data_IF_725843461155
#
_entry.id   IF_725843461155
#
_cell.length_a   1.000
_cell.length_b   1.000
_cell.length_c   1.000
_cell.angle_alpha   90.00
_cell.angle_beta   90.00
_cell.angle_gamma   90.00
#
_symmetry.space_group_name_H-M   'P 1'
#
loop_
_entity.id
_entity.type
_entity.pdbx_description
1 polymer ?
#
# COMPACT_ATOMS: atom_id res chain seq x y z
N UNK A 1 15.32 -0.97 -7.87
CA UNK A 1 14.59 1.12 -7.67
C UNK A 1 15.72 2.01 -6.93
N UNK A 2 15.52 1.46 -5.65
CA UNK A 2 16.62 2.58 -5.01
C UNK A 2 17.56 3.63 -5.26
N UNK A 3 18.70 2.81 -5.77
CA UNK A 3 20.30 2.83 -6.72
C UNK A 3 19.83 3.99 -7.69
N UNK A 4 18.17 4.21 -8.65
CA UNK A 4 18.68 4.83 -9.46
C UNK A 4 17.38 6.08 -9.34
N UNK A 5 17.23 6.29 -8.42
CA UNK A 5 16.30 7.65 -7.40
C UNK A 5 17.19 8.64 -7.93
N UNK A 6 18.42 8.76 -7.04
CA UNK A 6 19.53 9.76 -7.47
C UNK A 6 19.91 10.05 -8.42
N UNK A 7 20.25 9.36 -9.32
CA UNK A 7 20.59 9.27 -11.30
C UNK A 7 19.02 10.14 -11.52
N UNK A 8 17.94 9.79 -11.53
CA UNK A 8 16.62 9.67 -12.01
C UNK A 8 16.19 11.33 -11.51
N UNK A 9 16.43 11.85 -10.03
CA UNK A 9 16.42 12.96 -9.70
C UNK A 9 17.77 14.46 -10.43
N UNK A 10 19.12 13.93 -10.55
CA UNK A 10 19.50 14.35 -11.20
C UNK A 10 19.38 14.74 -12.58
N UNK A 11 19.25 13.77 -13.47
CA UNK A 11 18.36 14.29 -14.38
C UNK A 11 17.34 14.76 -15.06
N UNK A 12 16.51 14.51 -13.93
CA UNK A 12 15.43 15.65 -13.96
C UNK A 12 15.44 16.84 -13.77
N UNK A 13 16.36 17.44 -12.84
CA UNK A 13 16.97 18.80 -12.97
C UNK A 13 18.20 18.87 -13.98
N UNK A 14 18.94 19.09 -13.97
CA UNK A 14 19.86 19.33 -15.36
C UNK A 14 19.02 19.74 -16.62
N UNK A 15 17.98 19.17 -16.74
CA UNK A 15 17.08 19.53 -18.30
C UNK A 15 18.34 19.59 -19.28
N UNK A 16 19.42 18.51 -19.46
CA UNK A 16 20.04 18.45 -20.71
C UNK A 16 19.55 17.74 -21.42
N UNK A 17 19.74 18.28 -23.22
CA UNK A 17 19.50 16.88 -24.16
C UNK A 17 19.80 15.64 -23.85
N UNK A 18 21.00 15.06 -23.28
CA UNK A 18 21.10 13.73 -22.97
C UNK A 18 20.79 13.76 -21.77
N UNK A 19 19.54 14.00 -21.00
CA UNK A 19 19.28 13.29 -20.21
C UNK A 19 17.70 12.53 -20.33
N UNK A 20 17.07 13.27 -21.94
CA UNK A 20 16.33 12.74 -22.46
C UNK A 20 16.22 11.43 -22.53
N UNK A 21 17.11 11.12 -23.46
CA UNK A 21 17.58 9.64 -23.85
C UNK A 21 17.62 8.46 -22.56
N UNK A 22 17.93 8.84 -21.43
CA UNK A 22 18.26 8.38 -20.25
C UNK A 22 16.89 8.44 -19.66
N UNK A 23 16.15 9.18 -19.74
CA UNK A 23 14.70 9.22 -19.00
C UNK A 23 13.64 8.48 -19.57
N UNK A 24 13.84 8.88 -21.00
CA UNK A 24 13.21 7.56 -21.31
C UNK A 24 13.29 6.46 -21.47
N UNK A 25 14.55 5.77 -21.61
CA UNK A 25 14.99 4.38 -21.43
C UNK A 25 14.80 4.05 -20.56
N UNK A 26 14.78 4.95 -18.86
CA UNK A 26 14.51 4.17 -17.40
C UNK A 26 12.77 3.93 -17.85
N UNK A 27 11.80 5.23 -18.12
CA UNK A 27 10.21 5.54 -18.31
C UNK A 27 9.30 4.26 -18.74
N UNK A 28 10.15 3.57 -20.13
CA UNK A 28 9.97 3.08 -20.94
C UNK A 28 10.22 1.57 -19.98
N UNK A 29 11.64 1.10 -19.52
CA UNK A 29 11.55 -0.05 -19.04
C UNK A 29 10.93 -0.13 -17.78
N UNK A 30 10.71 0.90 -16.82
CA UNK A 30 9.72 0.79 -15.93
C UNK A 30 8.58 0.49 -16.49
N UNK A 31 7.51 1.09 -17.35
CA UNK A 31 6.49 0.87 -17.93
C UNK A 31 6.12 -0.66 -18.53
N UNK A 32 7.54 -1.05 -19.07
CA UNK A 32 7.48 -2.85 -19.54
C UNK A 32 7.43 -3.47 -18.30
N UNK A 33 7.75 -3.19 -17.07
CA UNK A 33 8.08 -4.01 -15.75
C UNK A 33 6.78 -3.68 -14.91
N UNK A 34 6.24 -3.15 -14.76
CA UNK A 34 4.80 -2.90 -13.70
C UNK A 34 3.64 -3.34 -14.82
N UNK A 35 3.47 -4.29 -15.72
CA UNK A 35 3.07 -5.19 -16.65
C UNK A 35 1.65 -5.78 -15.60
N UNK A 36 0.67 -5.73 -16.83
CA UNK A 36 -0.63 -6.53 -16.30
C UNK A 36 -0.96 -7.00 -14.38
N UNK A 37 -1.93 -6.74 -14.13
CA UNK A 37 -2.17 -6.79 -12.62
C UNK A 37 -2.96 -8.33 -13.03
N UNK A 38 -1.72 -9.50 -12.35
CA UNK A 38 -2.47 -11.17 -13.20
C UNK A 38 -2.99 -11.65 -13.07
N UNK A 39 -3.61 -12.84 -12.71
CA UNK A 39 -4.38 -13.40 -12.72
C UNK A 39 -5.68 -13.51 -11.25
N UNK A 40 -4.62 -13.44 -10.65
CA UNK A 40 -5.13 -13.04 -9.43
C UNK A 40 -5.44 -11.97 -8.06
N UNK A 41 -5.76 -10.58 -9.50
CA UNK A 41 -6.22 -9.59 -9.35
C UNK A 41 -7.84 -9.29 -9.71
N UNK A 42 -8.59 -8.58 -8.91
CA UNK A 42 -10.03 -8.32 -9.40
C UNK A 42 -10.26 -6.89 -8.82
N UNK A 43 -10.25 -6.11 -9.67
CA UNK A 43 -10.83 -4.71 -10.09
C UNK A 43 -11.78 -4.25 -9.69
N UNK A 44 -13.02 -5.63 -9.52
CA UNK A 44 -14.27 -5.61 -9.09
C UNK A 44 -14.13 -5.53 -7.79
N UNK A 45 -13.64 -6.68 -7.15
CA UNK A 45 -13.59 -7.09 -5.82
C UNK A 45 -12.84 -5.62 -4.85
N UNK A 46 -11.60 -5.56 -5.40
CA UNK A 46 -11.32 -4.40 -4.94
C UNK A 46 -11.83 -3.01 -4.09
N UNK A 47 -12.54 -2.62 -5.65
CA UNK A 47 -13.74 -1.32 -5.50
C UNK A 47 -14.46 -1.80 -4.78
N UNK A 48 -15.05 -3.16 -4.44
CA UNK A 48 -16.64 -3.35 -3.66
C UNK A 48 -16.13 -2.63 -2.29
N UNK A 49 -14.81 -3.47 -1.29
CA UNK A 49 -14.28 -3.52 -0.14
C UNK A 49 -13.82 -1.96 -0.23
N UNK A 50 -12.81 -1.11 -1.08
CA UNK A 50 -13.01 0.33 -0.80
C UNK A 50 -13.64 0.92 -0.55
N UNK A 51 -14.90 0.76 -1.37
CA UNK A 51 -15.95 1.78 -1.64
C UNK A 51 -16.87 1.31 -0.30
N UNK A 52 -16.84 0.12 -0.04
CA UNK A 52 -18.12 -0.70 1.17
C UNK A 52 -17.17 0.16 2.39
N UNK A 53 -16.07 -0.19 2.85
CA UNK A 53 -15.31 -0.49 4.18
C UNK A 53 -14.24 1.06 4.08
N UNK A 54 -13.85 1.65 3.19
CA UNK A 54 -12.84 2.42 3.41
C UNK A 54 -13.04 3.98 3.15
N UNK A 55 -13.91 4.48 2.24
CA UNK A 55 -13.95 5.03 1.82
C UNK A 55 -15.23 6.42 2.33
N UNK A 56 -14.74 7.57 2.49
CA UNK A 56 -15.51 8.34 3.13
C UNK A 56 -16.71 8.54 2.90
N UNK A 57 -17.34 8.67 3.70
CA UNK A 57 -18.69 8.45 3.28
C UNK A 57 -19.49 9.91 4.18
N UNK A 58 -20.85 10.70 3.89
CA UNK A 58 -20.96 11.06 2.21
C UNK A 58 -19.63 11.50 1.33
N UNK A 59 -19.56 11.18 0.30
CA UNK A 59 -18.34 11.73 -0.41
C UNK A 59 -17.72 13.14 -0.78
N UNK A 60 -16.71 13.32 0.10
CA UNK A 60 -15.95 14.65 -0.15
C UNK A 60 -15.98 15.25 -1.11
N UNK A 61 -16.16 16.72 -0.83
CA UNK A 61 -16.20 18.12 -2.61
C UNK A 61 -14.88 17.66 -3.16
N UNK A 62 -14.95 17.79 -4.29
CA UNK A 62 -13.40 17.49 -4.82
C UNK A 62 -12.29 19.01 -4.46
N UNK A 63 -12.83 20.01 -4.24
CA UNK A 63 -12.20 20.75 -3.22
C UNK A 63 -11.44 20.56 -2.35
N UNK A 64 -11.90 19.64 -1.39
CA UNK A 64 -11.42 19.14 -0.26
C UNK A 64 -10.08 18.37 -0.66
N UNK A 65 -11.10 17.12 -1.64
CA UNK A 65 -9.82 16.14 -2.10
C UNK A 65 -8.90 16.51 -2.34
N UNK A 66 -9.46 17.91 -3.80
CA UNK A 66 -8.04 18.69 -3.99
C UNK A 66 -7.06 19.59 -3.25
N UNK A 67 -7.20 19.82 -2.37
CA UNK A 67 -6.60 20.49 -0.97
C UNK A 67 -5.42 19.33 -0.40
N UNK A 68 -6.23 18.52 0.36
CA UNK A 68 -5.96 17.09 0.32
C UNK A 68 -4.54 16.62 -0.35
N UNK A 69 -5.11 16.32 -1.81
CA UNK A 69 -3.95 15.99 -2.69
C UNK A 69 -2.53 17.14 -2.66
N UNK A 70 -2.97 18.12 -3.01
CA UNK A 70 -2.16 18.97 -3.15
C UNK A 70 -1.38 19.80 -1.25
N UNK A 71 -1.68 19.14 -0.46
CA UNK A 71 -0.81 19.80 0.71
C UNK A 71 0.14 18.68 1.50
N UNK A 72 0.31 17.50 0.79
CA UNK A 72 1.47 16.48 0.79
C UNK A 72 2.50 16.86 -0.33
N UNK A 73 3.96 16.50 -0.27
CA UNK A 73 4.78 16.72 -1.26
C UNK A 73 4.65 15.69 -2.41
N UNK A 74 3.95 14.33 -0.91
CA UNK A 74 3.98 13.13 -2.26
C UNK A 74 2.27 12.46 -1.96
N UNK A 75 1.74 12.57 -3.12
CA UNK A 75 0.62 11.90 -3.20
C UNK A 75 -0.04 10.94 -4.23
N UNK A 76 -0.60 10.05 -4.13
CA UNK A 76 -0.77 9.32 -5.57
C UNK A 76 -2.26 9.15 -5.89
N UNK A 77 -2.90 8.23 -6.84
CA UNK A 77 -4.28 7.69 -7.30
C UNK A 77 -4.89 8.57 -7.00
N UNK A 78 -4.92 10.18 -7.91
CA UNK A 78 -5.99 11.12 -8.01
C UNK A 78 -6.81 11.38 -9.09
N UNK A 79 -6.70 9.90 -10.04
CA UNK A 79 -7.47 9.71 -11.08
C UNK A 79 -8.67 9.04 -10.79
N UNK A 80 -9.85 8.75 -11.80
CA UNK A 80 -11.33 9.66 -11.02
C UNK A 80 -12.14 8.44 -10.23
N UNK A 81 -11.25 8.29 -9.08
CA UNK A 81 -12.19 7.72 -8.19
C UNK A 81 -13.79 8.46 -7.48
N UNK A 82 -13.88 9.35 -7.50
CA UNK A 82 -14.89 10.35 -7.29
C UNK A 82 -16.53 9.75 -8.34
N UNK A 83 -15.94 9.77 -9.25
CA UNK A 83 -16.95 9.59 -10.01
C UNK A 83 -17.28 8.18 -10.46
N UNK A 84 -16.37 7.14 -9.77
CA UNK A 84 -16.39 5.59 -9.62
C UNK A 84 -16.85 5.13 -9.10
N UNK A 85 -16.87 5.90 -7.19
CA UNK A 85 -17.64 5.64 -6.08
C UNK A 85 -18.89 5.66 -6.33
N UNK A 86 -19.50 7.14 -6.85
CA UNK A 86 -20.53 7.76 -7.42
C UNK A 86 -21.71 6.35 -8.10
N UNK A 87 -20.93 6.07 -8.89
CA UNK A 87 -21.36 4.97 -10.20
C UNK A 87 -21.69 3.89 -8.97
N UNK A 88 -20.58 3.28 -8.47
CA UNK A 88 -20.33 2.17 -7.83
C UNK A 88 -21.70 2.06 -6.51
N UNK A 89 -21.66 3.24 -5.58
CA UNK A 89 -22.55 3.18 -4.53
C UNK A 89 -24.02 3.71 -4.75
N UNK A 90 -24.21 4.31 -5.95
CA UNK A 90 -25.60 5.16 -6.34
C UNK A 90 -25.66 6.14 -4.99
N UNK A 91 -24.94 6.67 -4.16
CA UNK A 91 -25.00 7.09 -3.80
C UNK A 91 -25.76 8.89 -3.57
N UNK A 92 -26.38 9.40 -2.69
CA UNK A 92 -27.32 10.40 -3.14
C UNK A 92 -26.59 11.75 -2.50
N UNK A 93 -24.98 12.18 -2.22
CA UNK A 93 -24.86 12.96 -1.46
C UNK A 93 -25.04 13.87 -2.23
N UNK A 94 -24.82 15.57 -2.14
CA UNK A 94 -24.67 16.45 -3.08
C UNK A 94 -23.60 16.55 -4.10
N UNK A 95 -22.36 16.08 -3.68
CA UNK A 95 -21.18 16.17 -4.63
C UNK A 95 -21.17 14.76 -5.81
N UNK A 96 -21.87 13.54 -5.68
CA UNK A 96 -22.77 12.38 -6.51
C UNK A 96 -23.30 12.80 -7.01
N UNK A 97 -24.58 13.66 -6.56
CA UNK A 97 -25.48 13.93 -7.45
C UNK A 97 -25.42 15.09 -8.35
N UNK A 98 -24.55 15.64 -8.37
CA UNK A 98 -23.39 16.81 -9.84
C UNK A 98 -22.96 15.68 -11.07
N UNK A 99 -22.43 14.58 -10.55
CA UNK A 99 -22.18 13.75 -11.25
C UNK A 99 -22.97 13.19 -12.18
N UNK A 100 -24.16 12.62 -11.57
CA UNK A 100 -25.33 12.00 -12.12
C UNK A 100 -25.29 10.83 -12.87
N UNK A 101 -24.18 9.66 -12.04
CA UNK A 101 -23.54 8.66 -12.32
C UNK A 101 -24.35 7.31 -11.67
N UNK A 102 -25.13 7.63 -11.22
CA UNK A 102 -26.06 6.72 -10.06
C UNK A 102 -27.46 6.30 -10.78
N UNK A 103 -27.40 6.67 -12.15
CA UNK A 103 -29.17 6.65 -12.76
C UNK A 103 -29.04 5.14 -13.84
N UNK A 104 -28.54 4.65 -13.64
CA UNK A 104 -28.94 2.89 -14.14
C UNK A 104 -29.87 1.86 -13.56
N UNK A 105 -30.40 0.97 -14.63
CA UNK A 105 -31.27 0.04 -13.71
C UNK A 105 -30.63 -1.63 -13.40
N UNK A 106 -29.66 -0.80 -11.83
CA UNK A 106 -29.31 -2.03 -11.06
C UNK A 106 -28.74 -1.41 -9.81
N UNK A 107 -28.74 -2.44 -9.01
CA UNK A 107 -28.31 -2.14 -7.34
C UNK A 107 -26.83 -1.15 -7.60
N UNK A 108 -26.73 -0.73 -6.57
CA UNK A 108 -25.25 -0.27 -6.38
C UNK A 108 -24.47 -1.34 -5.90
N UNK A 109 -23.29 -1.61 -6.61
CA UNK A 109 -22.43 -2.53 -6.18
C UNK A 109 -21.35 -1.98 -4.96
N UNK A 110 -22.25 -1.72 -4.04
CA UNK A 110 -21.77 -1.86 -2.56
C UNK A 110 -22.58 -2.93 -1.23
N UNK A 111 -21.77 -3.10 -0.11
CA UNK A 111 -22.20 -3.67 0.62
C UNK A 111 -22.51 -2.57 1.98
N UNK A 112 -23.61 -3.37 2.96
CA UNK A 112 -23.48 -2.38 4.33
C UNK A 112 -22.74 -2.98 5.23
N UNK A 113 -22.26 -1.98 5.81
CA UNK A 113 -21.18 -2.18 6.98
C UNK A 113 -22.19 -3.20 8.07
N UNK A 114 -21.67 -4.12 8.71
CA UNK A 114 -21.98 -4.80 9.61
C UNK A 114 -21.60 -4.80 11.03
N UNK A 115 -21.42 -5.68 11.44
CA UNK A 115 -21.39 -5.06 13.66
C UNK A 115 -20.19 -5.31 13.56
N UNK A 116 -18.95 -5.86 12.33
CA UNK A 116 -17.72 -5.80 12.68
C UNK A 116 -16.97 -4.70 11.95
N UNK A 117 -17.74 -4.13 11.44
CA UNK A 117 -17.30 -2.43 10.46
C UNK A 117 -16.68 -1.79 11.93
N UNK A 118 -15.42 -1.40 11.83
CA UNK A 118 -14.85 -0.47 12.35
C UNK A 118 -14.78 -0.94 14.30
N UNK A 119 -14.75 -2.21 14.02
CA UNK A 119 -14.86 -2.58 15.37
C UNK A 119 -13.29 -3.63 15.70
N UNK A 120 -12.29 -3.63 16.81
CA UNK A 120 -11.21 -3.97 17.25
C UNK A 120 -11.26 -6.00 17.01
N UNK A 121 -10.14 -5.97 16.14
CA UNK A 121 -10.20 -7.76 16.32
C UNK A 121 -10.12 -8.33 17.07
N UNK A 122 -10.63 -9.26 18.32
CA UNK A 122 -9.96 -10.04 19.04
C UNK A 122 -9.28 -10.96 17.96
N UNK A 123 -7.72 -11.82 18.93
CA UNK A 123 -6.99 -12.45 18.42
C UNK A 123 -7.70 -13.56 19.21
N UNK A 124 -7.76 -14.88 18.43
CA UNK A 124 -8.29 -16.10 19.38
C UNK A 124 -7.27 -16.71 20.42
N UNK A 125 -7.63 -17.24 21.40
CA UNK A 125 -6.55 -17.76 22.20
C UNK A 125 -5.13 -18.84 21.37
N UNK A 126 -5.84 -19.57 20.56
CA UNK A 126 -5.39 -20.41 19.55
C UNK A 126 -4.13 -19.48 18.58
N UNK A 127 -4.64 -18.77 18.35
CA UNK A 127 -4.11 -17.47 17.06
C UNK A 127 -2.56 -16.55 17.48
N UNK A 128 -2.17 -16.51 16.50
CA UNK A 128 -1.21 -14.86 16.63
C UNK A 128 -1.52 -14.31 15.84
N UNK A 129 -0.51 -12.80 15.99
CA UNK A 129 -0.74 -11.84 14.46
C UNK A 129 0.97 -11.44 14.37
N UNK A 130 1.23 -11.59 13.17
CA UNK A 130 2.71 -11.07 12.60
C UNK A 130 2.33 -9.70 11.43
N UNK A 131 2.52 -8.85 12.07
CA UNK A 131 2.13 -7.77 11.19
C UNK A 131 4.13 -7.08 10.94
N UNK A 132 3.82 -6.95 9.26
CA UNK A 132 4.97 -6.29 8.69
C UNK A 132 4.70 -5.24 8.32
N UNK A 133 5.62 -4.06 8.75
CA UNK A 133 5.42 -2.70 8.46
C UNK A 133 6.85 -1.52 8.14
N UNK A 134 7.15 -0.84 7.34
CA UNK A 134 8.51 -0.24 6.94
C UNK A 134 8.60 1.39 7.49
N UNK A 135 9.40 1.67 7.82
CA UNK A 135 9.17 3.42 8.20
C UNK A 135 9.30 4.21 6.83
N UNK A 136 9.67 3.54 6.08
CA UNK A 136 9.71 4.30 4.45
C UNK A 136 8.49 4.09 3.54
N UNK A 137 7.46 3.38 4.19
CA UNK A 137 6.35 2.73 3.46
C UNK A 137 5.30 4.56 3.28
N UNK A 138 5.63 4.87 1.95
CA UNK A 138 4.69 6.18 2.27
C UNK A 138 3.25 6.13 1.33
N UNK A 139 2.91 4.82 1.33
CA UNK A 139 1.82 4.09 1.18
C UNK A 139 0.47 3.67 2.14
N UNK A 140 1.16 2.95 2.97
CA UNK A 140 0.39 2.59 3.92
C UNK A 140 1.76 3.10 5.39
N UNK A 141 1.56 4.70 5.86
CA UNK A 141 2.22 4.75 6.76
C UNK A 141 2.35 3.99 8.23
N UNK A 142 4.03 3.63 8.71
CA UNK A 142 4.13 2.77 9.82
C UNK A 142 3.16 3.26 10.16
N UNK A 143 3.19 4.45 11.20
CA UNK A 143 2.20 4.79 12.32
C UNK A 143 1.10 4.37 12.32
N UNK A 144 0.35 3.91 10.97
CA UNK A 144 -0.89 3.26 11.12
C UNK A 144 -0.73 1.71 11.01
N UNK A 145 0.64 1.09 11.02
CA UNK A 145 0.40 -0.41 11.72
C UNK A 145 0.84 -0.51 13.41
N UNK A 146 1.71 0.74 13.97
CA UNK A 146 1.54 0.75 14.77
C UNK A 146 0.35 0.94 15.58
N UNK A 147 -0.67 1.43 15.51
CA UNK A 147 -2.28 1.89 15.56
C UNK A 147 -2.93 0.49 15.59
N UNK A 148 -2.76 -0.14 14.48
CA UNK A 148 -3.78 -1.38 14.06
C UNK A 148 -2.83 -2.62 15.23
N UNK A 149 -2.32 -2.96 15.03
CA UNK A 149 -1.04 -3.24 16.11
C UNK A 149 -1.90 -3.30 17.67
N UNK A 150 -1.93 -2.00 18.00
CA UNK A 150 -2.71 -1.67 19.30
C UNK A 150 -3.87 -1.60 19.56
N UNK A 151 -4.70 -1.58 18.44
CA UNK A 151 -5.76 -1.71 18.04
C UNK A 151 -6.02 -3.28 18.44
N UNK A 152 -5.86 -4.15 18.27
CA UNK A 152 -6.18 -5.51 18.36
C UNK A 152 -6.65 -5.66 19.92
N UNK A 153 -7.31 -7.05 19.69
CA UNK A 153 -7.41 -6.96 21.54
C UNK A 153 -6.86 -8.34 21.61
N UNK A 154 -5.74 -8.68 22.67
CA UNK A 154 -5.16 -9.71 22.79
C UNK A 154 -3.78 -9.77 22.33
N UNK A 155 -2.65 -10.23 23.61
CA UNK A 155 -0.99 -10.01 23.31
C UNK A 155 -0.44 -10.85 22.42
N UNK A 156 -1.12 -11.78 21.95
CA UNK A 156 -0.37 -12.81 21.24
C UNK A 156 0.11 -12.49 19.64
N UNK A 157 0.80 -11.49 19.78
CA UNK A 157 1.39 -10.62 18.31
C UNK A 157 2.34 -9.19 18.37
N UNK A 158 3.14 -9.46 16.79
CA UNK A 158 4.01 -8.55 17.05
C UNK A 158 4.10 -7.85 15.82
N UNK A 159 4.87 -6.81 15.77
CA UNK A 159 4.83 -5.80 14.38
C UNK A 159 6.69 -6.44 13.95
N UNK A 160 7.28 -6.74 13.06
CA UNK A 160 8.03 -6.17 12.78
C UNK A 160 8.36 -4.98 11.69
N UNK A 161 9.44 -4.29 11.98
CA UNK A 161 9.84 -3.29 11.66
C UNK A 161 10.74 -2.78 10.76
N UNK A 162 10.88 -2.96 9.91
CA UNK A 162 11.45 -2.48 8.37
C UNK A 162 11.90 -1.12 8.01
N UNK A 163 13.61 -1.13 8.35
CA UNK A 163 13.70 0.83 8.38
C UNK A 163 13.52 1.34 6.92
N UNK A 164 13.65 0.67 5.60
CA UNK A 164 14.14 1.05 4.42
C UNK A 164 13.33 0.59 3.45
N UNK A 165 12.35 -0.65 3.75
CA UNK A 165 11.00 -0.91 2.67
C UNK A 165 10.64 -0.17 2.14
N UNK A 166 10.24 -0.01 0.83
CA UNK A 166 9.15 0.59 0.07
C UNK A 166 7.71 -0.10 0.75
N UNK A 167 6.38 0.23 0.32
CA UNK A 167 4.95 -0.55 -0.09
C UNK A 167 5.04 -2.10 -0.40
N UNK A 168 4.42 -2.72 0.74
CA UNK A 168 4.77 -4.10 0.36
C UNK A 168 5.95 -4.87 0.98
N UNK A 169 6.35 -4.40 2.11
CA UNK A 169 6.94 -5.24 2.84
C UNK A 169 7.57 -6.39 2.64
N UNK A 170 6.47 -7.46 2.74
CA UNK A 170 7.00 -8.95 2.05
C UNK A 170 7.48 -9.24 0.90
N UNK A 171 7.54 -8.43 0.35
CA UNK A 171 8.56 -8.40 -1.16
C UNK A 171 9.69 -7.21 -1.72
N UNK A 172 9.71 -6.08 -0.62
CA UNK A 172 10.30 -5.43 -0.98
C UNK A 172 11.54 -4.70 0.34
N UNK A 173 11.99 -5.92 1.06
CA UNK A 173 12.76 -5.88 1.88
C UNK A 173 13.79 -7.38 1.24
N UNK A 174 14.77 -6.37 0.50
CA UNK A 174 15.91 -7.43 -0.55
C UNK A 174 17.03 -7.39 0.66
N UNK A 175 17.74 -8.91 0.92
CA UNK A 175 18.79 -8.47 1.64
C UNK A 175 19.77 -8.51 0.73
N UNK A 176 19.62 -9.24 -0.46
CA UNK A 176 20.59 -8.86 -1.40
C UNK A 176 20.32 -7.54 -2.70
N UNK A 177 21.19 -6.70 -3.03
CA UNK A 177 20.25 -5.63 -3.89
C UNK A 177 20.97 -6.11 -5.03
N UNK A 178 21.50 -6.88 -5.44
CA UNK A 178 21.95 -7.41 -6.63
C UNK A 178 20.90 -8.61 -7.86
N UNK A 179 20.31 -9.06 -6.62
CA UNK A 179 19.27 -9.79 -7.21
C UNK A 179 18.05 -9.67 -6.52
N UNK A 180 17.24 -8.77 -7.51
CA UNK A 180 16.04 -8.57 -6.69
C UNK A 180 14.78 -9.61 -6.96
N UNK A 181 14.89 -10.67 -7.66
CA UNK A 181 14.28 -12.01 -6.71
C UNK A 181 14.58 -12.71 -5.71
N UNK A 182 15.55 -12.42 -5.15
CA UNK A 182 16.11 -13.59 -4.11
C UNK A 182 15.07 -13.07 -3.08
N UNK A 183 15.27 -14.32 -2.22
CA UNK A 183 14.28 -14.33 -0.69
C UNK A 183 14.56 -13.15 0.25
N UNK A 184 13.47 -12.12 0.17
CA UNK A 184 13.64 -11.22 1.03
C UNK A 184 13.72 -11.59 2.87
N UNK A 185 13.78 -10.32 3.66
CA UNK A 185 13.95 -10.60 4.77
C UNK A 185 12.51 -10.70 5.38
N UNK A 186 11.28 -10.14 4.32
CA UNK A 186 10.17 -10.32 4.96
C UNK A 186 9.37 -11.83 4.57
N UNK A 187 9.64 -12.08 3.36
CA UNK A 187 9.87 -13.56 3.11
C UNK A 187 10.37 -14.36 3.61
N UNK A 188 11.55 -14.35 4.45
CA UNK A 188 11.88 -15.33 5.30
C UNK A 188 10.91 -15.37 6.96
N UNK A 189 10.54 -14.00 7.33
CA UNK A 189 10.06 -14.29 8.76
C UNK A 189 8.51 -14.77 8.51
N UNK A 190 8.09 -14.71 7.52
CA UNK A 190 6.37 -15.09 6.75
C UNK A 190 6.80 -16.49 6.92
N UNK A 191 8.30 -17.13 6.30
CA UNK A 191 8.04 -18.60 6.34
C UNK A 191 8.65 -19.20 8.03
N UNK A 192 9.27 -18.63 8.40
CA UNK A 192 9.49 -19.10 10.16
C UNK A 192 8.16 -18.86 10.76
N UNK A 193 7.29 -17.95 10.63
CA UNK A 193 5.87 -17.81 11.15
C UNK A 193 5.26 -19.10 10.77
N UNK A 194 5.23 -19.14 9.39
CA UNK A 194 4.15 -20.45 8.98
C UNK A 194 4.43 -21.85 9.60
N UNK A 195 5.91 -21.79 9.49
CA UNK A 195 6.53 -23.44 9.71
C UNK A 195 6.69 -23.21 11.67
N UNK A 196 6.70 -22.39 12.37
CA UNK A 196 6.54 -22.31 13.46
C UNK A 196 4.65 -22.55 14.01
N UNK A 197 3.75 -22.83 13.11
CA UNK A 197 2.27 -22.43 13.33
C UNK A 197 2.18 -21.40 14.05
N UNK A 198 2.64 -20.40 13.50
CA UNK A 198 2.46 -19.27 14.56
C UNK A 198 3.03 -18.83 15.66
N UNK A 199 3.90 -19.83 16.20
CA UNK A 199 4.63 -19.51 17.50
C UNK A 199 5.61 -18.27 17.43
N UNK A 200 4.77 -17.41 17.75
CA UNK A 200 5.98 -15.73 18.00
C UNK A 200 7.02 -15.82 19.03
N UNK A 201 7.44 -16.83 19.85
CA UNK A 201 8.67 -16.93 20.48
C UNK A 201 9.51 -17.43 19.64
N UNK A 202 9.40 -18.25 18.61
CA UNK A 202 10.06 -18.66 17.80
C UNK A 202 10.36 -18.33 16.81
N UNK A 203 10.25 -16.97 16.33
CA UNK A 203 10.01 -16.39 15.43
C UNK A 203 11.86 -15.57 15.15
N UNK A 204 12.13 -15.94 14.09
CA UNK A 204 14.21 -15.61 13.77
C UNK A 204 13.55 -14.10 12.85
N UNK A 205 14.20 -13.06 13.46
CA UNK A 205 14.84 -11.66 12.55
C UNK A 205 15.72 -11.46 13.17
N UNK A 206 16.86 -12.64 12.33
CA UNK A 206 18.53 -12.18 12.67
C UNK A 206 18.46 -11.65 10.70
N UNK A 207 17.40 -11.99 9.66
CA UNK A 207 17.80 -11.21 9.02
C UNK A 207 17.39 -9.61 8.47
N UNK A 208 16.90 -9.23 9.69
CA UNK A 208 17.15 -7.72 10.19
C UNK A 208 18.12 -7.14 10.00
N UNK A 209 19.04 -7.74 11.13
CA UNK A 209 20.53 -7.23 10.82
C UNK A 209 21.53 -7.25 9.50
N UNK A 210 20.73 -8.62 8.43
CA UNK A 210 21.72 -8.09 7.30
C UNK A 210 21.30 -7.43 6.46
N UNK A 211 19.87 -6.51 6.45
CA UNK A 211 19.55 -5.94 5.53
C UNK A 211 20.45 -4.50 5.49
N UNK A 212 20.71 -4.27 3.75
CA UNK A 212 21.14 -3.26 3.39
C UNK A 212 21.08 -1.76 4.48
N UNK A 213 21.76 -0.99 4.84
CA UNK A 213 21.88 0.42 5.15
C UNK A 213 21.21 1.60 3.88
N UNK A 214 20.73 2.50 4.39
CA UNK A 214 20.20 3.24 3.62
C UNK A 214 21.98 4.18 3.03
N UNK A 215 21.67 3.74 1.51
CA UNK A 215 22.86 4.34 0.82
C UNK A 215 23.18 6.05 1.33
N UNK A 216 24.29 6.11 1.77
CA UNK A 216 24.91 7.33 2.27
C UNK A 216 25.71 7.97 0.55
N UNK A 217 25.11 9.02 0.44
CA UNK A 217 25.69 9.63 -1.07
C UNK A 217 26.35 10.42 -0.58
N UNK A 218 27.89 10.38 -0.58
CA UNK A 218 28.71 11.31 -0.27
C UNK A 218 28.98 12.13 -1.15
#
# INVERSE_FOLDING_TARGET
MRKATPPLVYGLRSCEPKDIDVLNHFFTRYAESIGDEGPFFSELLYYLIVFSELWERPQPSMTEMTKRFTEFGISAEANPIPPLYCSFSKEKSKECNKLKLGNYDAHGIIFKRDEYWNVNATIPSQASVLLLSSKLDARTPHKYAKQLLESLDGGNRVLITFDYSIHGALFWTQLDEETPLSETCGMKTLGFYVKSKGDLSSLDKSCLDEMPGFLQID
#
